data_IF_524338406355
#
_entry.id   IF_524338406355
#
_cell.length_a   1.000
_cell.length_b   1.000
_cell.length_c   1.000
_cell.angle_alpha   90.00
_cell.angle_beta   90.00
_cell.angle_gamma   90.00
#
_symmetry.space_group_name_H-M   'P 1'
#
loop_
_entity.id
_entity.type
_entity.pdbx_description
1 polymer ?
#
# COMPACT_ATOMS: atom_id res chain seq x y z
N UNK A 1 -12.77 9.13 12.21
CA UNK A 1 -13.70 8.31 12.13
C UNK A 1 -15.29 8.45 11.67
N UNK A 2 -15.10 9.28 10.58
CA UNK A 2 -16.42 10.18 10.26
C UNK A 2 -17.81 8.57 9.71
N UNK A 3 -17.21 7.60 9.33
CA UNK A 3 -18.27 6.39 8.42
C UNK A 3 -18.99 5.86 9.92
N UNK A 4 -18.91 6.29 11.02
CA UNK A 4 -19.74 6.03 12.42
C UNK A 4 -20.48 7.32 12.74
N UNK A 5 -20.62 8.05 12.58
CA UNK A 5 -21.25 9.24 12.92
C UNK A 5 -22.28 9.24 11.53
N UNK A 6 -23.71 9.45 12.48
CA UNK A 6 -24.93 9.24 12.33
C UNK A 6 -25.80 7.74 11.53
N UNK A 7 -25.30 6.72 12.10
CA UNK A 7 -25.54 5.00 11.93
C UNK A 7 -26.86 5.36 12.00
N UNK A 8 -27.71 4.53 10.84
CA UNK A 8 -29.07 4.09 10.84
C UNK A 8 -29.07 2.70 11.98
N UNK A 9 -30.24 3.03 12.99
CA UNK A 9 -30.51 1.44 13.31
C UNK A 9 -30.42 0.69 12.45
N UNK A 10 -30.24 -0.50 13.15
CA UNK A 10 -29.91 -1.77 12.49
C UNK A 10 -31.01 -1.93 11.59
N UNK A 11 -32.30 -1.85 12.24
CA UNK A 11 -33.80 -2.29 11.48
C UNK A 11 -34.19 -1.32 10.46
N UNK A 12 -33.20 -0.03 10.39
CA UNK A 12 -33.65 1.03 9.34
C UNK A 12 -32.58 0.41 8.22
N UNK A 13 -30.90 0.23 8.73
CA UNK A 13 -30.20 -0.10 7.76
C UNK A 13 -30.53 -1.21 6.78
N UNK A 14 -31.11 -2.48 7.47
CA UNK A 14 -31.47 -3.27 6.69
C UNK A 14 -32.56 -3.27 5.16
N UNK A 15 -33.51 -2.28 6.00
CA UNK A 15 -34.63 -2.49 4.58
C UNK A 15 -34.09 -1.04 3.80
N UNK A 16 -33.33 -0.30 4.27
CA UNK A 16 -32.04 0.69 3.04
C UNK A 16 -31.05 -0.42 2.20
N UNK A 17 -30.81 -1.00 2.65
CA UNK A 17 -29.20 -2.21 2.20
C UNK A 17 -30.58 -2.93 0.95
N UNK A 18 -31.68 -3.67 1.80
CA UNK A 18 -32.49 -4.19 0.68
C UNK A 18 -33.07 -4.07 -0.34
N UNK A 19 -33.31 -2.07 -0.21
CA UNK A 19 -33.83 -1.34 -1.33
C UNK A 19 -32.97 -1.24 -2.19
N UNK A 20 -31.46 -0.68 -1.90
CA UNK A 20 -30.30 -0.63 -2.72
C UNK A 20 -29.82 -1.69 -3.77
N UNK A 21 -30.28 -2.75 -3.16
CA UNK A 21 -29.30 -4.35 -3.33
C UNK A 21 -30.60 -5.46 -3.11
N UNK A 22 -31.52 -5.42 -4.53
CA UNK A 22 -32.42 -6.49 -4.38
C UNK A 22 -32.49 -7.49 -4.02
N UNK A 23 -31.09 -8.36 -5.03
CA UNK A 23 -30.30 -9.66 -4.77
C UNK A 23 -29.40 -9.70 -3.76
N UNK A 24 -29.54 -9.52 -2.40
CA UNK A 24 -28.48 -9.59 -1.29
C UNK A 24 -29.35 -10.59 -0.60
N UNK A 25 -28.74 -11.75 -0.34
CA UNK A 25 -28.94 -12.64 0.46
C UNK A 25 -29.71 -12.47 1.44
N UNK A 26 -31.14 -12.58 1.93
CA UNK A 26 -31.51 -12.23 3.30
C UNK A 26 -30.68 -13.11 4.50
N UNK A 27 -30.03 -13.64 4.84
CA UNK A 27 -29.18 -14.81 5.56
C UNK A 27 -27.90 -13.37 6.13
N UNK A 28 -27.34 -12.64 5.00
CA UNK A 28 -26.16 -11.77 5.27
C UNK A 28 -26.90 -10.61 5.64
N UNK A 29 -27.95 -9.76 5.44
CA UNK A 29 -28.91 -8.55 6.08
C UNK A 29 -29.29 -8.82 7.40
N UNK A 30 -30.02 -10.27 7.78
CA UNK A 30 -30.58 -10.52 9.10
C UNK A 30 -29.42 -10.51 9.95
N UNK A 31 -28.06 -10.87 9.25
CA UNK A 31 -26.85 -11.19 10.29
C UNK A 31 -26.54 -9.84 11.51
N UNK A 32 -26.67 -10.53 12.68
CA UNK A 32 -26.03 -9.63 13.56
C UNK A 32 -25.18 -8.81 13.37
N UNK A 33 -24.42 -9.00 12.43
CA UNK A 33 -22.94 -8.08 12.69
C UNK A 33 -23.23 -7.62 11.21
N UNK A 34 -24.32 -7.42 10.73
CA UNK A 34 -24.57 -6.47 9.61
C UNK A 34 -24.45 -4.74 9.85
N UNK A 35 -23.72 -3.97 9.56
CA UNK A 35 -23.43 -2.80 9.57
C UNK A 35 -23.19 -1.91 8.31
N UNK A 36 -24.55 -0.81 8.54
CA UNK A 36 -24.32 0.04 7.36
C UNK A 36 -23.59 1.24 7.44
N UNK A 37 -22.56 1.93 7.00
CA UNK A 37 -21.62 2.88 6.96
C UNK A 37 -22.50 3.88 7.62
N UNK A 38 -22.09 4.82 8.10
CA UNK A 38 -23.31 6.09 8.81
C UNK A 38 -23.21 6.93 6.80
N UNK A 39 -23.65 8.68 7.14
CA UNK A 39 -23.81 8.97 6.07
C UNK A 39 -22.59 9.36 5.37
N UNK A 40 -23.22 8.88 3.75
CA UNK A 40 -22.51 8.80 2.57
C UNK A 40 -21.98 10.09 2.12
N UNK A 41 -22.34 10.70 1.94
CA UNK A 41 -21.57 12.51 1.97
C UNK A 41 -20.99 12.96 2.64
N UNK A 42 -20.92 12.74 3.86
CA UNK A 42 -20.22 12.98 5.18
C UNK A 42 -18.75 11.84 4.85
N UNK A 43 -18.90 10.56 4.84
CA UNK A 43 -17.83 9.55 4.01
C UNK A 43 -16.82 10.39 3.11
N UNK A 44 -17.64 10.89 1.67
CA UNK A 44 -17.33 11.47 0.66
C UNK A 44 -16.15 12.31 1.28
N UNK A 45 -16.79 13.57 1.70
CA UNK A 45 -16.09 14.77 2.19
C UNK A 45 -14.99 14.24 3.02
N UNK A 46 -15.32 13.37 3.95
CA UNK A 46 -14.13 13.21 4.91
C UNK A 46 -12.77 12.45 4.24
N UNK A 47 -13.42 11.70 3.23
CA UNK A 47 -12.24 10.64 2.56
C UNK A 47 -11.71 11.72 1.57
N UNK A 48 -12.48 12.50 0.95
CA UNK A 48 -11.92 13.37 0.07
C UNK A 48 -10.77 14.44 0.67
N UNK A 49 -10.67 14.87 1.42
CA UNK A 49 -10.15 15.89 2.63
C UNK A 49 -8.73 15.00 3.21
N UNK A 50 -8.95 13.64 3.29
CA UNK A 50 -7.97 12.86 3.32
C UNK A 50 -7.04 12.30 2.81
N UNK A 51 -7.89 12.53 1.46
CA UNK A 51 -7.04 12.09 0.30
C UNK A 51 -6.20 13.34 -0.10
N UNK A 52 -6.46 14.68 -0.18
CA UNK A 52 -5.90 15.47 -0.27
C UNK A 52 -4.64 15.68 0.59
N UNK A 53 -4.75 15.59 1.59
CA UNK A 53 -3.83 16.01 2.92
C UNK A 53 -2.61 14.73 2.47
N UNK A 54 -2.90 13.51 2.04
CA UNK A 54 -1.87 12.47 1.40
C UNK A 54 -1.20 12.96 0.52
N UNK A 55 -2.11 13.75 -0.52
CA UNK A 55 -1.12 14.06 -1.96
C UNK A 55 -0.35 15.32 -1.76
N UNK A 56 -0.85 16.07 -0.45
CA UNK A 56 0.18 17.48 0.03
C UNK A 56 1.46 17.08 0.79
N UNK A 57 0.76 15.62 1.57
CA UNK A 57 2.26 15.16 2.27
C UNK A 57 3.21 14.81 0.94
N UNK A 58 3.21 13.64 0.42
CA UNK A 58 3.72 12.95 -0.91
C UNK A 58 4.45 14.41 -1.45
N UNK A 59 3.23 15.34 -2.59
CA UNK A 59 3.97 16.61 -2.89
C UNK A 59 5.44 17.34 -2.31
N UNK A 60 5.41 17.47 -1.11
CA UNK A 60 6.02 18.25 -0.11
C UNK A 60 7.51 17.22 0.68
N UNK A 61 7.32 16.10 0.22
CA UNK A 61 8.07 15.17 1.00
C UNK A 61 9.18 14.88 -0.67
N UNK A 62 8.36 14.85 -1.59
CA UNK A 62 9.36 14.77 -3.06
C UNK A 62 9.75 16.35 -3.37
N UNK A 63 9.17 17.23 -3.58
CA UNK A 63 9.91 18.71 -3.19
C UNK A 63 10.65 18.80 -2.08
N UNK A 64 10.97 18.43 -0.75
CA UNK A 64 12.19 18.60 -0.44
C UNK A 64 12.69 17.97 -0.48
N UNK A 65 12.90 16.76 -0.97
CA UNK A 65 13.71 15.15 -1.15
C UNK A 65 14.44 16.03 -2.56
N UNK A 66 14.02 16.15 -3.53
CA UNK A 66 14.51 17.03 -4.74
C UNK A 66 15.50 18.05 -4.78
N UNK A 67 15.05 18.87 -3.83
CA UNK A 67 15.82 20.21 -3.13
C UNK A 67 16.89 19.79 -2.76
N UNK A 68 16.63 18.52 -1.61
CA UNK A 68 17.91 18.10 -1.11
C UNK A 68 18.99 17.48 -1.95
N UNK A 69 18.54 16.88 -2.35
CA UNK A 69 19.34 16.02 -3.15
C UNK A 69 19.82 17.25 -4.55
N UNK A 70 19.60 18.40 -4.97
CA UNK A 70 20.35 19.28 -5.77
C UNK A 70 21.11 19.79 -4.83
N UNK A 71 20.80 20.78 -3.81
CA UNK A 71 21.43 21.40 -2.72
C UNK A 71 22.96 20.95 -1.77
N UNK A 72 22.94 19.82 -2.08
CA UNK A 72 24.00 18.43 -1.30
C UNK A 72 25.06 19.14 -2.11
N UNK A 73 25.51 20.26 -1.98
CA UNK A 73 27.37 20.43 -2.48
C UNK A 73 28.29 19.86 -1.39
N UNK A 74 28.08 19.40 -0.11
CA UNK A 74 29.19 19.05 0.60
C UNK A 74 28.98 17.41 0.95
N UNK A 75 29.01 16.77 0.50
CA UNK A 75 29.24 15.43 0.71
C UNK A 75 30.09 14.36 -0.16
N UNK A 76 31.02 13.81 0.51
CA UNK A 76 31.71 13.04 -0.28
C UNK A 76 31.25 12.27 -1.50
N UNK A 77 31.35 11.73 -2.54
CA UNK A 77 30.85 11.05 -3.60
C UNK A 77 30.19 10.39 -3.62
N UNK A 78 30.57 9.40 -2.43
CA UNK A 78 30.14 8.27 -1.48
C UNK A 78 29.09 8.42 -0.90
N UNK A 79 28.44 8.90 -0.08
CA UNK A 79 27.69 9.51 1.18
C UNK A 79 26.32 10.51 -0.40
N UNK A 80 26.63 10.99 -1.49
CA UNK A 80 25.81 11.05 -2.67
C UNK A 80 24.96 10.11 -3.03
N UNK A 81 25.62 9.08 -3.65
CA UNK A 81 25.83 8.11 -4.36
C UNK A 81 24.53 6.99 -2.96
N UNK A 82 24.64 6.99 -2.21
CA UNK A 82 23.74 6.13 -1.23
C UNK A 82 22.61 6.63 -1.00
N UNK A 83 22.82 8.46 -0.65
CA UNK A 83 21.35 8.83 -0.68
C UNK A 83 20.70 9.20 -1.92
N UNK A 84 21.37 9.06 -2.88
CA UNK A 84 20.44 8.61 -4.46
C UNK A 84 19.98 7.45 -4.84
N UNK A 85 20.98 6.36 -4.28
CA UNK A 85 19.66 5.01 -4.24
C UNK A 85 19.09 4.71 -3.32
N UNK A 86 18.90 5.10 -2.13
CA UNK A 86 18.23 5.36 -0.92
C UNK A 86 16.77 5.76 -0.93
N UNK A 87 16.67 7.34 -2.02
CA UNK A 87 15.58 8.37 -2.39
C UNK A 87 14.98 7.34 -3.54
N UNK A 88 15.11 6.79 -4.88
CA UNK A 88 15.09 6.21 -5.14
C UNK A 88 13.76 5.08 -5.21
N UNK A 89 14.87 3.77 -4.07
CA UNK A 89 13.87 3.22 -3.27
C UNK A 89 13.06 3.47 -2.92
N UNK A 90 12.69 4.75 -1.90
CA UNK A 90 11.97 5.09 -1.00
C UNK A 90 10.45 5.32 -2.28
N UNK A 91 11.02 6.21 -3.36
CA UNK A 91 10.02 6.58 -4.20
C UNK A 91 8.86 5.22 -4.79
N UNK A 92 10.13 4.48 -5.34
CA UNK A 92 9.43 3.31 -6.05
C UNK A 92 8.40 2.27 -4.78
N UNK A 93 8.71 2.64 -3.47
CA UNK A 93 8.21 1.79 -2.28
C UNK A 93 7.12 2.78 -1.82
N UNK A 94 6.93 4.13 -2.58
CA UNK A 94 5.98 4.83 -2.64
C UNK A 94 4.84 4.33 -3.62
N UNK A 95 5.58 4.78 -4.69
CA UNK A 95 4.47 4.64 -5.72
C UNK A 95 3.55 3.18 -6.01
N UNK A 96 4.69 1.95 -5.34
CA UNK A 96 3.76 0.71 -5.65
C UNK A 96 2.49 0.24 -5.02
N UNK A 97 2.71 0.10 -3.55
CA UNK A 97 1.39 0.54 -2.47
C UNK A 97 0.16 1.05 -2.99
N UNK A 98 0.58 2.58 -3.69
CA UNK A 98 -0.27 3.48 -4.22
C UNK A 98 -1.12 2.97 -5.56
N UNK A 99 -0.34 2.53 -6.37
CA UNK A 99 -0.83 1.35 -7.74
C UNK A 99 -1.71 0.58 -6.84
N UNK A 100 -1.30 -0.15 -6.00
CA UNK A 100 -2.02 -1.38 -5.50
C UNK A 100 -3.81 -1.17 -4.81
N UNK A 101 -3.18 0.33 -4.08
CA UNK A 101 -4.73 0.86 -3.88
C UNK A 101 -5.85 1.48 -4.20
N UNK A 102 -5.08 2.56 -5.33
CA UNK A 102 -5.97 3.43 -6.54
C UNK A 102 -6.30 2.27 -6.87
N UNK A 103 -6.28 1.27 -7.43
CA UNK A 103 -6.93 -0.12 -8.71
C UNK A 103 -7.95 -0.37 -7.87
N UNK A 104 -8.25 -0.75 -6.81
CA UNK A 104 -9.58 -1.40 -5.96
C UNK A 104 -10.15 -0.28 -5.53
N UNK A 105 -9.75 0.79 -5.28
CA UNK A 105 -10.66 2.42 -4.98
C UNK A 105 -11.29 2.62 -6.01
N UNK A 106 -10.84 2.99 -7.10
CA UNK A 106 -11.12 3.03 -8.49
C UNK A 106 -12.43 2.26 -8.76
N UNK A 107 -12.38 0.86 -8.64
CA UNK A 107 -13.54 -0.15 -9.11
C UNK A 107 -14.30 -0.20 -7.82
N UNK A 108 -14.20 0.72 -6.72
CA UNK A 108 -15.44 0.63 -5.63
C UNK A 108 -15.80 1.94 -5.89
N UNK A 109 -15.34 2.98 -6.61
CA UNK A 109 -15.91 4.32 -7.18
C UNK A 109 -17.00 3.74 -8.49
N UNK A 110 -16.00 3.25 -9.20
CA UNK A 110 -17.30 2.82 -10.24
C UNK A 110 -18.09 2.30 -10.23
N UNK A 111 -18.58 1.27 -9.08
CA UNK A 111 -19.67 0.10 -8.83
C UNK A 111 -20.37 1.31 -7.86
N UNK A 112 -20.12 1.87 -7.36
CA UNK A 112 -21.20 3.16 -6.33
C UNK A 112 -21.83 4.15 -7.68
N UNK A 113 -20.91 4.41 -8.40
CA UNK A 113 -21.30 5.22 -9.76
C UNK A 113 -22.65 5.09 -10.85
N UNK A 114 -22.14 3.58 -10.96
CA UNK A 114 -23.08 2.76 -11.81
C UNK A 114 -24.04 2.29 -11.33
N UNK A 115 -24.27 1.80 -9.86
CA UNK A 115 -24.88 0.78 -9.03
C UNK A 115 -25.16 -0.79 -9.78
N UNK A 116 -23.67 -0.75 -10.08
CA UNK A 116 -23.38 -2.50 -10.37
C UNK A 116 -22.27 -2.80 -9.67
N UNK A 117 -23.26 -3.55 -8.44
CA UNK A 117 -22.27 -4.09 -7.55
C UNK A 117 -22.13 -5.63 -7.67
N UNK A 118 -20.88 -5.91 -8.43
CA UNK A 118 -20.42 -7.51 -7.67
C UNK A 118 -20.00 -7.92 -6.25
N UNK A 119 -20.38 -8.13 -5.28
CA UNK A 119 -20.31 -8.51 -4.23
C UNK A 119 -18.67 -9.33 -3.77
N UNK A 120 -17.99 -9.84 -4.95
CA UNK A 120 -16.95 -10.70 -5.17
C UNK A 120 -15.74 -9.67 -5.22
N UNK A 121 -15.97 -9.16 -6.26
CA UNK A 121 -14.98 -8.12 -6.69
C UNK A 121 -15.43 -7.28 -5.40
N UNK A 122 -15.99 -6.55 -5.06
CA UNK A 122 -16.17 -5.53 -3.98
C UNK A 122 -15.38 -5.94 -2.44
N UNK A 123 -15.36 -7.13 -2.40
CA UNK A 123 -14.96 -7.80 -0.92
C UNK A 123 -13.10 -8.13 -1.46
N UNK A 124 -12.97 -8.53 -2.78
CA UNK A 124 -11.52 -8.30 -2.68
C UNK A 124 -10.68 -7.53 -2.63
N UNK A 125 -11.25 -6.19 -3.44
CA UNK A 125 -10.59 -4.61 -3.37
C UNK A 125 -11.28 -4.30 -1.92
N UNK A 126 -11.81 -4.75 -1.31
CA UNK A 126 -11.61 -4.16 0.29
C UNK A 126 -10.38 -5.41 0.75
N UNK A 127 -10.53 -6.30 0.55
CA UNK A 127 -9.30 -7.17 1.63
C UNK A 127 -7.94 -6.12 1.27
N UNK A 128 -7.79 -6.18 -0.57
CA UNK A 128 -6.65 -5.32 -1.03
C UNK A 128 -6.12 -4.38 -0.17
N UNK A 129 -7.19 -3.27 0.05
CA UNK A 129 -7.57 -1.73 0.68
C UNK A 129 -6.59 -2.51 1.86
N UNK A 130 -7.42 -3.32 2.60
CA UNK A 130 -6.99 -3.25 4.45
C UNK A 130 -5.92 -3.81 4.42
N UNK A 131 -5.19 -4.84 3.33
CA UNK A 131 -3.76 -5.63 3.59
C UNK A 131 -2.61 -4.78 2.87
N UNK A 132 -2.88 -3.04 2.56
CA UNK A 132 -2.13 -2.83 1.17
C UNK A 132 -0.50 -1.85 2.58
N UNK A 133 -1.05 -2.07 3.82
CA UNK A 133 -0.27 -2.01 4.80
C UNK A 133 1.19 -3.26 5.04
N UNK A 134 0.59 -4.48 5.23
CA UNK A 134 1.34 -5.17 4.85
C UNK A 134 2.14 -5.50 3.55
N UNK A 135 1.62 -5.27 2.42
CA UNK A 135 2.41 -5.40 1.49
C UNK A 135 3.18 -4.33 1.28
N UNK A 136 2.79 -2.69 1.83
CA UNK A 136 4.29 -1.83 1.86
C UNK A 136 5.63 -2.23 2.54
N UNK A 137 5.01 -3.22 3.87
CA UNK A 137 6.13 -2.87 4.61
C UNK A 137 6.73 -4.59 4.15
N UNK A 138 6.15 -5.13 3.45
CA UNK A 138 7.13 -6.65 2.76
C UNK A 138 7.75 -5.96 2.10
N UNK A 139 7.07 -5.15 0.73
CA UNK A 139 8.03 -4.52 0.11
C UNK A 139 9.42 -3.58 0.08
N UNK A 140 9.12 -2.69 1.37
CA UNK A 140 10.52 -1.82 2.25
C UNK A 140 11.08 -2.67 2.80
N UNK A 141 11.30 -4.37 2.96
CA UNK A 141 11.75 -4.87 3.85
C UNK A 141 12.68 -5.62 2.08
N UNK A 142 11.76 -5.86 1.28
CA UNK A 142 12.63 -6.08 -0.21
C UNK A 142 13.35 -5.36 -1.11
N UNK A 143 12.95 -4.55 -1.12
CA UNK A 143 13.91 -2.98 -1.89
C UNK A 143 15.15 -2.31 -1.26
N UNK A 144 14.96 -1.96 0.09
CA UNK A 144 15.99 -1.86 0.63
C UNK A 144 17.39 -2.57 1.02
N UNK A 145 17.85 -2.55 0.40
CA UNK A 145 19.32 -3.24 0.63
C UNK A 145 19.78 -3.74 2.25
N UNK A 146 19.66 -2.00 3.20
CA UNK A 146 20.37 -2.30 4.34
C UNK A 146 18.59 -3.22 5.10
N UNK A 147 17.72 -3.02 4.67
CA UNK A 147 16.57 -3.66 5.71
C UNK A 147 16.70 -4.90 5.23
N UNK A 148 17.03 -5.17 4.08
CA UNK A 148 16.55 -7.01 3.20
C UNK A 148 17.99 -7.57 3.36
N UNK A 149 19.00 -7.11 4.17
CA UNK A 149 20.40 -7.65 4.79
C UNK A 149 20.19 -8.17 6.45
N UNK A 150 19.71 -6.94 6.77
CA UNK A 150 19.06 -7.67 8.37
C UNK A 150 18.34 -8.79 8.67
N UNK A 151 17.18 -8.60 7.45
CA UNK A 151 15.58 -9.49 8.12
C UNK A 151 16.35 -10.73 7.79
N UNK A 152 17.47 -10.42 6.73
CA UNK A 152 17.77 -12.42 6.52
C UNK A 152 18.48 -13.13 7.22
N UNK A 153 19.47 -12.41 8.25
CA UNK A 153 20.12 -12.64 9.27
C UNK A 153 18.73 -13.09 10.06
N UNK A 154 18.11 -11.81 10.69
CA UNK A 154 17.10 -12.70 11.65
C UNK A 154 16.32 -13.37 11.55
N UNK A 155 15.93 -13.64 9.96
CA UNK A 155 15.61 -14.76 9.96
C UNK A 155 15.77 -16.27 9.52
N UNK A 156 16.80 -16.45 9.89
CA UNK A 156 18.59 -17.41 9.51
C UNK A 156 18.64 -18.09 8.21
N UNK A 157 17.80 -17.20 6.88
CA UNK A 157 18.28 -17.19 5.85
C UNK A 157 19.69 -17.29 5.47
N UNK A 158 20.86 -17.84 5.86
CA UNK A 158 22.35 -18.10 5.71
C UNK A 158 22.95 -18.43 3.91
N UNK A 159 21.56 -18.37 3.62
CA UNK A 159 21.74 -19.24 1.78
C UNK A 159 22.55 -18.32 1.10
N UNK A 160 22.22 -17.31 0.56
CA UNK A 160 22.74 -16.42 -0.56
C UNK A 160 24.00 -16.26 -0.27
N UNK A 161 24.44 -16.19 0.90
CA UNK A 161 25.93 -15.05 0.80
C UNK A 161 27.10 -16.36 1.33
N UNK A 162 26.72 -17.62 0.92
CA UNK A 162 27.73 -18.99 0.99
C UNK A 162 27.56 -18.80 -0.97
N UNK A 163 26.78 -19.14 -1.56
CA UNK A 163 26.74 -19.03 -3.16
C UNK A 163 27.55 -18.22 -3.70
N UNK A 164 27.24 -16.58 -3.44
CA UNK A 164 28.08 -15.83 -4.05
C UNK A 164 29.53 -15.80 -3.98
N UNK A 165 29.59 -15.96 -2.48
CA UNK A 165 31.05 -15.98 -2.02
C UNK A 165 32.04 -17.36 -2.81
N UNK A 166 31.21 -18.69 -3.40
CA UNK A 166 31.75 -19.76 -3.96
C UNK A 166 31.75 -19.25 -5.60
N UNK A 167 30.57 -18.84 -5.92
CA UNK A 167 31.03 -18.54 -7.12
C UNK A 167 32.35 -17.39 -7.50
N UNK A 168 32.47 -16.42 -7.18
CA UNK A 168 33.87 -15.17 -6.71
C UNK A 168 34.67 -15.92 -6.95
N UNK A 169 35.19 -16.73 -5.47
CA UNK A 169 36.03 -17.61 -5.34
C UNK A 169 37.12 -18.44 -6.55
N UNK A 170 34.99 -19.50 -7.92
CA UNK A 170 35.69 -20.01 -8.79
C UNK A 170 36.17 -19.36 -9.36
N UNK A 171 35.32 -18.11 -10.23
CA UNK A 171 36.06 -17.05 -10.54
C UNK A 171 37.21 -16.88 -10.50
N UNK A 172 37.75 -16.63 -9.84
CA UNK A 172 38.96 -16.07 -8.99
C UNK A 172 40.15 -17.15 -9.32
N UNK A 173 39.86 -18.51 -8.84
CA UNK A 173 40.52 -19.10 -9.25
C UNK A 173 40.76 -20.00 -10.61
N UNK A 174 40.02 -19.63 -11.30
CA UNK A 174 39.87 -19.80 -13.25
C UNK A 174 40.27 -18.64 -13.65
N UNK A 175 41.12 -17.54 -13.13
CA UNK A 175 41.85 -16.76 -13.87
C UNK A 175 43.09 -17.38 -13.52
N UNK A 176 43.71 -17.04 -12.52
CA UNK A 176 44.91 -17.68 -11.76
C UNK A 176 45.79 -18.46 -12.79
N UNK A 177 45.20 -19.63 -13.68
CA UNK A 177 45.68 -21.18 -14.17
C UNK A 177 45.96 -20.31 -15.69
N UNK A 178 45.66 -19.49 -16.29
CA UNK A 178 45.61 -19.64 -17.84
C UNK A 178 47.08 -17.98 -18.09
#
# INVERSE_FOLDING_TARGET
MPSFLNMPDQSVARQIALKKLPCLPLEIVNHPSFLMLGNEYLNFVCTGIFGIFIWIQIFVLVAKTVNFVFQTKSQSQQTAQLQREFLLAVCIQIAFPFVVVVIPACYILSTTYTNNFDMAFTNFSLIMINSHGLFSTIIMLLIHKPYRTETLKILGFKIFRKSNKLAVAQKSASVTHN
#
